data_IF_147074054931
#
_entry.id   IF_147074054931
#
_cell.length_a   1.000
_cell.length_b   1.000
_cell.length_c   1.000
_cell.angle_alpha   90.00
_cell.angle_beta   90.00
_cell.angle_gamma   90.00
#
_symmetry.space_group_name_H-M   'P 1'
#
loop_
_entity.id
_entity.type
_entity.pdbx_description
1 polymer ?
#
# COMPACT_ATOMS: atom_id res chain seq x y z
N UNK A 1 -17.85 -74.39 -53.99
CA UNK A 1 -16.39 -74.05 -54.06
C UNK A 1 -16.32 -72.54 -53.77
N UNK A 2 -15.83 -72.46 -52.69
CA UNK A 2 -15.44 -71.32 -51.91
C UNK A 2 -16.29 -70.48 -51.39
N UNK A 3 -15.55 -70.76 -50.11
CA UNK A 3 -15.97 -70.09 -49.02
C UNK A 3 -14.93 -68.74 -48.68
N UNK A 4 -16.24 -67.88 -48.36
CA UNK A 4 -15.88 -66.18 -48.42
C UNK A 4 -16.17 -66.59 -46.47
N UNK A 5 -15.12 -65.99 -45.58
CA UNK A 5 -15.47 -65.78 -44.45
C UNK A 5 -15.44 -64.28 -44.50
N UNK A 6 -16.28 -64.26 -43.30
CA UNK A 6 -17.00 -62.66 -42.90
C UNK A 6 -15.90 -62.31 -41.72
N UNK A 7 -14.95 -61.46 -42.23
CA UNK A 7 -13.97 -60.80 -41.34
C UNK A 7 -14.85 -59.84 -40.19
N UNK A 8 -15.22 -59.88 -39.50
CA UNK A 8 -16.07 -59.20 -38.42
C UNK A 8 -14.78 -58.24 -37.58
N UNK A 9 -14.89 -56.88 -37.92
CA UNK A 9 -14.08 -56.29 -37.47
C UNK A 9 -14.78 -55.10 -36.52
N UNK A 10 -14.75 -55.58 -35.07
CA UNK A 10 -15.16 -55.07 -34.16
C UNK A 10 -14.69 -53.61 -33.72
N UNK A 11 -15.51 -52.70 -34.01
CA UNK A 11 -15.14 -51.20 -33.97
C UNK A 11 -14.80 -50.48 -32.25
N UNK A 12 -14.14 -50.58 -31.69
CA UNK A 12 -14.10 -50.32 -29.94
C UNK A 12 -14.20 -48.74 -30.49
N UNK A 13 -15.53 -48.33 -29.89
CA UNK A 13 -15.25 -46.82 -29.66
C UNK A 13 -15.25 -46.54 -28.37
N UNK A 14 -14.20 -45.97 -28.19
CA UNK A 14 -13.54 -44.94 -26.71
C UNK A 14 -13.89 -44.14 -26.96
N UNK A 15 -15.24 -43.74 -25.97
CA UNK A 15 -15.44 -42.50 -25.86
C UNK A 15 -14.88 -42.12 -24.60
N UNK A 16 -14.15 -41.01 -24.88
CA UNK A 16 -13.10 -40.06 -23.91
C UNK A 16 -14.20 -38.97 -23.38
N UNK A 17 -14.46 -39.83 -22.21
CA UNK A 17 -15.59 -38.40 -21.67
C UNK A 17 -14.45 -37.12 -20.88
N UNK A 18 -14.78 -36.20 -21.76
CA UNK A 18 -14.08 -35.08 -21.39
C UNK A 18 -14.75 -34.49 -20.43
N UNK A 19 -14.05 -34.53 -18.97
CA UNK A 19 -14.91 -34.05 -17.85
C UNK A 19 -14.71 -32.28 -17.89
N UNK A 20 -15.72 -31.59 -18.25
CA UNK A 20 -15.59 -30.24 -17.73
C UNK A 20 -14.84 -29.78 -16.49
N UNK A 21 -13.66 -29.48 -16.26
CA UNK A 21 -13.92 -28.78 -14.97
C UNK A 21 -14.25 -27.32 -14.62
N UNK A 22 -15.42 -27.51 -14.20
CA UNK A 22 -16.14 -26.25 -14.27
C UNK A 22 -15.06 -25.41 -13.40
N UNK A 23 -14.23 -24.72 -13.45
CA UNK A 23 -13.48 -23.28 -12.34
C UNK A 23 -15.00 -22.84 -11.63
N UNK A 24 -15.23 -23.18 -10.49
CA UNK A 24 -15.92 -22.35 -9.70
C UNK A 24 -15.06 -21.35 -9.29
N UNK A 25 -15.62 -20.42 -9.79
CA UNK A 25 -15.35 -18.84 -8.97
C UNK A 25 -15.97 -18.74 -7.62
N UNK A 26 -15.08 -18.77 -7.03
CA UNK A 26 -15.93 -18.00 -5.85
C UNK A 26 -16.15 -16.93 -5.58
N UNK A 27 -16.98 -16.65 -6.00
CA UNK A 27 -17.78 -15.43 -6.01
C UNK A 27 -18.19 -14.91 -4.24
N UNK A 28 -16.68 -14.95 -3.43
CA UNK A 28 -16.95 -14.35 -2.21
C UNK A 28 -16.51 -12.80 -2.86
N UNK A 29 -17.24 -12.13 -2.79
CA UNK A 29 -17.04 -10.73 -2.66
C UNK A 29 -17.45 -9.91 -1.43
N UNK A 30 -16.01 -10.44 -0.41
CA UNK A 30 -16.34 -10.22 0.77
C UNK A 30 -14.91 -9.26 0.90
N UNK A 31 -15.01 -7.74 0.90
CA UNK A 31 -13.88 -6.89 1.10
C UNK A 31 -12.95 -7.24 2.34
N UNK A 32 -11.92 -7.58 2.21
CA UNK A 32 -11.03 -7.64 3.20
C UNK A 32 -10.89 -7.04 4.70
N UNK A 33 -10.58 -7.86 5.51
CA UNK A 33 -11.36 -7.37 7.16
C UNK A 33 -9.52 -6.48 7.23
N UNK A 34 -10.21 -5.43 7.79
CA UNK A 34 -8.79 -4.49 8.45
C UNK A 34 -8.22 -5.26 9.31
N UNK A 35 -6.78 -4.96 9.40
CA UNK A 35 -6.07 -5.52 10.57
C UNK A 35 -5.41 -7.22 10.19
N UNK A 36 -5.91 -7.48 8.85
CA UNK A 36 -5.06 -8.68 8.44
C UNK A 36 -3.47 -8.44 7.57
N UNK A 37 -3.05 -9.56 7.33
CA UNK A 37 -1.76 -9.49 6.80
C UNK A 37 -2.07 -9.54 5.28
N UNK A 38 -1.55 -8.86 4.61
CA UNK A 38 -1.56 -9.03 2.66
C UNK A 38 -0.61 -8.00 2.11
N UNK A 39 -0.13 -8.34 1.27
CA UNK A 39 1.27 -8.06 0.21
C UNK A 39 2.29 -7.59 1.17
N UNK A 40 2.55 -8.69 2.04
CA UNK A 40 3.93 -7.82 2.94
C UNK A 40 3.75 -6.80 4.17
N UNK A 41 2.45 -6.13 4.47
CA UNK A 41 2.02 -5.86 5.29
C UNK A 41 1.05 -6.02 5.94
N UNK A 42 0.39 -5.09 6.71
CA UNK A 42 -0.85 -5.14 7.38
C UNK A 42 -2.19 -3.77 6.60
N UNK A 43 -3.43 -4.81 6.36
CA UNK A 43 -4.47 -4.17 5.45
C UNK A 43 -4.90 -2.71 6.09
N UNK A 44 -4.69 -1.64 6.24
CA UNK A 44 -5.65 -0.67 6.71
C UNK A 44 -6.74 0.01 5.88
N UNK A 45 -6.90 -0.07 4.45
CA UNK A 45 -7.55 1.18 4.14
C UNK A 45 -7.98 -0.14 2.64
N UNK A 46 -9.24 -0.27 2.54
CA UNK A 46 -9.58 -0.68 0.74
C UNK A 46 -10.25 0.86 0.51
N UNK A 47 -9.98 1.20 -0.97
CA UNK A 47 -10.14 1.98 -1.85
C UNK A 47 -11.62 2.43 -2.01
N UNK A 48 -12.02 3.59 -1.67
CA UNK A 48 -13.48 3.90 -1.99
C UNK A 48 -13.86 4.40 -3.26
N UNK A 49 -15.36 5.09 -3.85
CA UNK A 49 -15.18 5.80 -4.64
C UNK A 49 -14.92 6.91 -4.29
N UNK A 50 -13.88 7.84 -5.42
CA UNK A 50 -13.48 9.23 -4.74
C UNK A 50 -12.39 8.97 -4.57
N UNK A 51 -11.48 7.99 -4.18
CA UNK A 51 -10.01 7.95 -3.78
C UNK A 51 -8.82 7.65 -5.18
N UNK A 52 -7.95 7.73 -5.52
CA UNK A 52 -7.26 7.89 -6.63
C UNK A 52 -6.49 6.36 -6.18
N UNK A 53 -7.09 5.86 -7.41
CA UNK A 53 -6.69 4.45 -7.98
C UNK A 53 -7.53 3.40 -7.81
N UNK A 54 -9.12 4.17 -7.20
CA UNK A 54 -10.07 3.37 -7.39
C UNK A 54 -10.65 3.10 -8.13
N UNK A 55 -10.74 1.69 -8.64
CA UNK A 55 -11.26 0.54 -9.49
C UNK A 55 -12.95 0.50 -9.52
N UNK A 56 -14.08 0.42 -10.01
CA UNK A 56 -15.48 -0.21 -9.63
C UNK A 56 -15.13 -1.69 -9.56
N UNK A 57 -15.79 -2.20 -9.02
CA UNK A 57 -15.33 -4.10 -9.08
C UNK A 57 -14.22 -4.47 -8.88
N UNK A 58 -13.37 -4.10 -8.89
CA UNK A 58 -11.54 -4.41 -8.00
C UNK A 58 -11.71 -3.15 -6.78
N UNK A 59 -10.82 -4.49 -6.21
CA UNK A 59 -9.81 -4.69 -4.40
C UNK A 59 -8.90 -4.05 -4.82
N UNK A 60 -8.82 -2.66 -4.75
CA UNK A 60 -7.42 -2.21 -4.15
C UNK A 60 -7.64 -1.33 -2.65
N UNK A 61 -6.28 -1.42 -2.19
CA UNK A 61 -6.32 -0.60 -1.12
C UNK A 61 -4.84 -0.16 -0.64
N UNK A 62 -5.13 -0.32 0.79
CA UNK A 62 -3.72 0.44 1.36
C UNK A 62 -3.10 -0.47 2.51
N UNK A 63 -1.82 -0.92 2.09
CA UNK A 63 -1.34 -1.71 3.72
C UNK A 63 0.06 -0.99 4.25
N UNK A 64 0.18 -0.90 5.61
CA UNK A 64 0.85 -0.85 6.25
C UNK A 64 2.01 -1.29 6.75
N UNK A 65 3.55 -1.12 6.66
CA UNK A 65 4.39 -1.75 7.57
C UNK A 65 4.39 -2.21 8.99
N UNK A 66 4.56 -3.52 9.06
CA UNK A 66 4.21 -3.69 10.64
C UNK A 66 5.10 -2.95 11.61
N UNK A 67 6.04 -2.35 11.44
CA UNK A 67 7.40 -1.52 12.24
C UNK A 67 7.53 -0.08 11.79
N UNK A 68 7.81 0.88 12.64
CA UNK A 68 8.58 1.88 12.35
C UNK A 68 9.87 1.96 11.31
N UNK A 69 9.79 2.34 10.04
CA UNK A 69 11.19 2.42 9.64
C UNK A 69 12.10 3.40 9.79
N UNK A 70 11.66 4.50 10.92
CA UNK A 70 12.57 5.30 11.57
C UNK A 70 11.57 6.01 12.94
N UNK A 71 12.17 6.14 14.53
CA UNK A 71 12.04 6.62 15.76
C UNK A 71 12.32 8.10 15.39
N UNK A 72 13.66 8.68 14.48
CA UNK A 72 13.82 10.15 14.73
C UNK A 72 14.58 10.26 13.47
N UNK A 73 13.87 10.88 12.80
CA UNK A 73 14.04 11.01 11.24
C UNK A 73 14.04 12.32 10.61
N UNK A 74 14.70 13.37 10.26
CA UNK A 74 13.84 14.64 9.50
C UNK A 74 13.42 14.71 8.40
N UNK A 75 11.82 15.45 8.19
CA UNK A 75 11.17 15.10 6.96
C UNK A 75 11.80 14.82 5.65
N UNK A 76 12.47 15.99 5.13
CA UNK A 76 13.34 16.33 4.31
C UNK A 76 14.21 17.65 4.23
N UNK A 77 15.19 17.73 3.00
CA UNK A 77 16.28 18.74 3.04
C UNK A 77 15.83 20.18 3.80
N UNK A 78 16.41 20.13 5.27
CA UNK A 78 16.03 21.58 6.04
C UNK A 78 16.76 22.87 4.65
N UNK A 79 15.83 23.99 4.83
CA UNK A 79 15.96 25.13 4.15
C UNK A 79 15.52 24.99 2.66
N UNK A 80 15.32 23.86 2.03
CA UNK A 80 15.29 23.13 1.02
C UNK A 80 13.86 23.44 0.51
N UNK A 81 13.21 24.38 -0.74
CA UNK A 81 11.82 23.98 -0.82
C UNK A 81 12.18 22.86 -1.75
N UNK A 82 10.75 21.98 -1.34
CA UNK A 82 9.97 20.65 -2.16
C UNK A 82 8.75 21.76 -3.18
N UNK A 83 8.94 21.05 -4.14
CA UNK A 83 8.19 21.21 -4.94
C UNK A 83 7.24 19.99 -5.18
N UNK A 84 6.10 20.11 -5.32
CA UNK A 84 5.27 19.27 -5.98
C UNK A 84 4.82 17.95 -4.57
N UNK A 85 5.22 18.29 -3.60
CA UNK A 85 5.06 17.46 -2.70
C UNK A 85 3.68 18.13 -1.79
N UNK A 86 2.56 18.56 -2.03
CA UNK A 86 1.64 18.92 -1.58
C UNK A 86 0.42 18.49 -1.91
N UNK A 87 0.01 17.45 -1.93
CA UNK A 87 -1.38 16.69 -1.83
C UNK A 87 -1.45 15.88 -1.01
N UNK A 88 -2.72 15.83 -0.78
CA UNK A 88 -3.58 15.72 0.33
C UNK A 88 -4.05 14.43 0.52
N UNK A 89 -4.81 14.07 -0.61
CA UNK A 89 -5.89 12.91 -0.51
C UNK A 89 -4.58 11.65 -0.91
N UNK A 90 -5.66 10.96 -0.21
CA UNK A 90 -5.96 9.09 -0.51
C UNK A 90 -5.65 8.89 -1.84
N UNK A 91 -4.20 8.01 -1.80
CA UNK A 91 -3.78 7.40 -3.42
C UNK A 91 -2.65 8.57 -3.83
N UNK A 92 -2.14 9.86 -3.00
CA UNK A 92 -1.24 10.83 -3.30
C UNK A 92 0.25 10.72 -2.57
N UNK A 93 -0.07 10.00 -1.51
CA UNK A 93 1.38 9.50 -0.81
C UNK A 93 2.74 9.27 -1.36
N UNK A 94 2.53 8.08 -2.55
CA UNK A 94 3.44 7.68 -3.38
C UNK A 94 4.38 8.81 -4.10
N UNK A 95 2.93 9.72 -5.09
CA UNK A 95 3.51 10.94 -5.81
C UNK A 95 4.48 11.90 -5.09
N UNK A 96 4.17 12.17 -4.04
CA UNK A 96 4.62 13.08 -2.59
C UNK A 96 6.05 12.57 -2.16
N UNK A 97 5.91 11.09 -2.37
CA UNK A 97 7.45 10.56 -1.75
C UNK A 97 8.46 10.81 -2.71
N UNK A 98 8.11 10.76 -4.30
CA UNK A 98 8.91 11.05 -5.38
C UNK A 98 9.18 12.33 -5.45
N UNK A 99 8.71 13.14 -5.22
CA UNK A 99 8.36 15.03 -5.12
C UNK A 99 10.06 15.30 -4.63
N UNK A 100 9.64 14.74 -3.18
CA UNK A 100 10.73 14.96 -1.74
C UNK A 100 11.79 14.30 -2.44
N UNK A 101 12.38 13.22 -2.86
CA UNK A 101 13.38 12.46 -2.95
C UNK A 101 13.75 12.67 -4.27
N UNK A 102 12.90 13.77 -5.51
CA UNK A 102 13.63 14.85 -6.51
C UNK A 102 14.32 15.86 -5.51
N UNK A 103 13.67 16.56 -5.14
CA UNK A 103 14.15 17.67 -4.16
C UNK A 103 14.93 17.72 -3.84
N UNK A 104 15.48 16.63 -2.90
CA UNK A 104 16.04 16.40 -1.55
C UNK A 104 17.10 15.28 -1.85
N UNK A 105 18.49 15.73 -1.64
CA UNK A 105 19.74 14.51 -2.15
C UNK A 105 20.41 13.79 -0.98
N UNK A 106 19.36 14.08 0.78
CA UNK A 106 19.83 13.81 1.30
C UNK A 106 19.42 12.08 1.61
N UNK A 107 19.90 11.25 2.32
CA UNK A 107 19.60 10.24 2.21
C UNK A 107 18.73 9.36 3.59
N UNK A 108 18.74 10.15 5.12
CA UNK A 108 18.34 10.21 6.17
C UNK A 108 17.12 11.11 5.91
N UNK A 109 16.54 10.99 5.80
CA UNK A 109 15.07 11.82 5.68
C UNK A 109 13.82 10.75 5.30
N UNK A 110 12.24 10.95 5.61
CA UNK A 110 11.23 10.08 5.95
C UNK A 110 11.06 9.31 4.48
N UNK A 111 10.95 10.21 3.42
CA UNK A 111 10.64 9.39 1.92
C UNK A 111 11.62 8.94 1.70
N UNK A 112 12.61 9.18 2.06
CA UNK A 112 14.09 8.36 1.64
C UNK A 112 13.99 6.67 1.84
N UNK A 113 13.71 6.74 3.40
CA UNK A 113 13.93 5.16 4.51
C UNK A 113 12.33 4.93 3.72
N UNK A 114 10.83 5.28 3.49
CA UNK A 114 10.14 4.60 3.13
C UNK A 114 10.29 3.79 1.95
N UNK A 115 10.72 4.66 0.49
CA UNK A 115 11.30 4.55 -0.20
C UNK A 115 12.22 3.17 -0.97
N UNK A 116 13.50 2.85 -0.27
CA UNK A 116 14.32 2.08 0.14
C UNK A 116 13.71 0.94 0.58
N UNK A 117 12.78 1.10 1.48
CA UNK A 117 11.86 -0.67 1.79
C UNK A 117 11.80 -1.60 1.34
N UNK A 118 12.62 -2.83 1.17
CA UNK A 118 12.26 -3.54 0.80
C UNK A 118 11.66 -4.92 1.95
N UNK A 119 10.44 -5.09 1.78
CA UNK A 119 10.00 -6.11 2.77
C UNK A 119 8.86 -7.32 2.22
N UNK A 120 9.09 -8.34 2.61
CA UNK A 120 8.40 -9.24 1.90
C UNK A 120 8.36 -9.65 0.20
N UNK A 121 9.46 -9.22 -0.55
CA UNK A 121 9.31 -9.05 -1.22
C UNK A 121 9.12 -8.00 -2.12
N UNK A 122 8.38 -6.68 -1.33
CA UNK A 122 7.91 -5.68 -1.95
C UNK A 122 8.88 -4.54 -2.03
N UNK A 123 8.86 -3.44 -3.00
CA UNK A 123 9.70 -2.61 -2.80
C UNK A 123 9.12 -1.19 -3.32
N UNK A 124 7.91 -0.95 -3.25
CA UNK A 124 6.97 0.08 -4.03
C UNK A 124 6.47 0.99 -2.67
N UNK A 125 7.27 0.82 -1.37
CA UNK A 125 6.63 1.57 -0.36
C UNK A 125 7.07 2.75 -0.41
N UNK A 126 6.14 3.52 0.10
CA UNK A 126 6.50 4.84 0.37
C UNK A 126 5.65 5.57 1.62
N UNK A 127 5.73 7.35 1.98
CA UNK A 127 5.46 7.81 3.09
C UNK A 127 4.30 8.47 2.95
N UNK A 128 3.17 8.14 3.61
CA UNK A 128 1.51 8.32 3.43
C UNK A 128 1.68 9.58 3.30
N UNK A 129 0.65 10.07 2.62
CA UNK A 129 0.00 11.27 2.18
C UNK A 129 -0.65 11.85 4.06
N UNK A 130 -1.00 13.39 3.97
CA UNK A 130 -1.73 13.75 5.20
C UNK A 130 -3.03 12.94 5.39
N UNK A 131 -3.70 12.73 4.27
CA UNK A 131 -5.30 12.29 4.72
C UNK A 131 -4.72 10.49 4.57
N UNK A 132 -3.96 9.59 4.35
CA UNK A 132 -3.49 8.29 4.41
C UNK A 132 -2.93 8.41 5.32
N UNK A 133 -2.16 9.29 6.51
CA UNK A 133 -1.48 9.09 7.63
C UNK A 133 -2.54 9.01 8.49
N UNK A 134 -3.97 10.00 8.24
CA UNK A 134 -5.17 9.82 9.13
C UNK A 134 -5.76 8.52 9.53
N UNK A 135 -6.15 8.33 8.32
CA UNK A 135 -6.70 6.58 7.84
C UNK A 135 -5.75 5.35 8.85
N UNK A 136 -4.25 5.95 9.19
CA UNK A 136 -3.16 4.97 10.19
C UNK A 136 -3.99 5.12 11.22
N UNK A 137 -4.18 6.45 11.40
CA UNK A 137 -4.29 6.92 13.25
C UNK A 137 -5.59 6.59 13.33
N UNK A 138 -6.30 6.92 12.76
CA UNK A 138 -8.07 6.06 12.64
C UNK A 138 -8.67 4.63 13.30
N UNK A 139 -7.15 3.54 12.15
CA UNK A 139 -6.99 2.02 12.36
C UNK A 139 -5.65 1.87 13.53
N UNK A 140 -5.42 2.82 14.34
CA UNK A 140 -3.89 2.69 14.83
C UNK A 140 -3.92 0.77 15.76
N UNK A 141 -5.34 0.96 16.69
CA UNK A 141 -5.25 -0.06 17.39
C UNK A 141 -6.08 -1.60 17.13
N UNK A 142 -6.08 -1.82 15.59
CA UNK A 142 -6.38 -2.55 14.62
C UNK A 142 -4.92 -2.63 14.39
N UNK A 143 -3.91 -2.20 13.47
CA UNK A 143 -3.46 -2.20 12.99
C UNK A 143 -2.18 -2.76 14.39
N UNK A 144 -2.09 -2.00 15.24
CA UNK A 144 -1.14 -2.22 16.30
C UNK A 144 0.30 -1.90 16.04
N UNK A 145 1.10 -2.34 16.87
CA UNK A 145 2.94 -1.18 17.06
C UNK A 145 2.72 0.18 16.70
N UNK A 146 1.61 1.11 16.87
CA UNK A 146 1.90 2.46 16.91
C UNK A 146 2.68 3.23 18.53
N UNK A 147 3.60 3.88 18.27
CA UNK A 147 3.67 4.59 19.72
C UNK A 147 2.47 5.78 19.59
N UNK A 148 2.73 6.26 20.70
CA UNK A 148 1.76 7.89 21.25
C UNK A 148 2.83 8.97 20.44
N UNK A 149 3.29 8.91 19.12
CA UNK A 149 4.48 9.84 19.12
C UNK A 149 3.88 10.47 17.72
N UNK A 150 4.82 11.29 17.58
CA UNK A 150 4.27 12.20 15.94
C UNK A 150 5.38 11.24 14.72
N UNK A 151 4.11 11.50 13.40
CA UNK A 151 4.62 10.24 12.49
C UNK A 151 4.56 11.24 11.40
N UNK A 152 5.65 11.44 10.59
CA UNK A 152 5.82 12.07 9.36
C UNK A 152 4.89 12.02 8.48
N UNK A 153 3.99 12.35 7.63
CA UNK A 153 3.39 12.46 5.89
C UNK A 153 4.45 13.12 4.88
N UNK A 154 3.89 12.12 3.71
CA UNK A 154 4.59 13.21 2.56
C UNK A 154 4.03 14.29 1.90
N UNK A 155 2.76 14.72 2.81
CA UNK A 155 2.36 16.30 2.71
C UNK A 155 3.04 17.17 3.00
N UNK A 156 4.10 18.34 1.94
CA UNK A 156 4.55 19.37 2.24
C UNK A 156 3.70 20.39 3.55
N UNK A 157 4.59 21.59 4.10
CA UNK A 157 3.88 22.86 4.46
C UNK A 157 4.82 23.69 3.87
N UNK A 158 4.11 24.67 3.35
CA UNK A 158 4.82 25.59 3.15
C UNK A 158 6.22 25.81 2.43
N UNK A 159 6.26 24.24 1.96
CA UNK A 159 7.22 23.82 0.97
C UNK A 159 8.62 23.74 1.65
N UNK A 160 8.57 23.91 2.71
CA UNK A 160 10.05 23.40 3.66
C UNK A 160 9.78 22.63 4.59
N UNK A 161 8.17 22.59 5.08
CA UNK A 161 8.30 21.57 6.23
C UNK A 161 7.18 20.46 5.72
N UNK A 162 7.18 19.42 6.30
CA UNK A 162 6.29 18.47 6.14
C UNK A 162 4.34 18.66 7.25
N UNK A 163 3.42 18.04 6.81
CA UNK A 163 2.21 17.61 7.57
C UNK A 163 3.18 16.65 8.33
N UNK A 164 2.42 16.35 9.81
CA UNK A 164 2.53 15.19 10.45
C UNK A 164 1.25 15.08 11.21
N UNK A 165 1.22 14.29 12.11
CA UNK A 165 0.32 13.77 13.45
C UNK A 165 0.40 13.03 14.51
N UNK A 166 0.61 13.78 15.95
CA UNK A 166 0.18 13.43 16.27
C UNK A 166 -0.76 11.77 16.98
N UNK A 167 -0.11 10.92 17.03
CA UNK A 167 -0.54 9.12 17.46
C UNK A 167 -1.32 9.26 18.66
N UNK A 168 -0.72 10.09 19.48
CA UNK A 168 -1.44 10.12 20.95
C UNK A 168 -2.86 11.20 20.91
N UNK A 169 -2.94 12.43 20.76
CA UNK A 169 -3.77 13.29 20.45
C UNK A 169 -4.78 13.64 18.88
N UNK A 170 -3.76 12.51 18.00
CA UNK A 170 -5.07 12.60 16.42
C UNK A 170 -4.61 14.56 16.05
N UNK A 171 -3.79 15.42 16.50
CA UNK A 171 -3.75 16.36 15.51
C UNK A 171 -2.84 16.32 14.65
N UNK A 172 -2.99 16.92 13.58
CA UNK A 172 -2.25 17.46 12.58
C UNK A 172 -1.68 19.00 12.87
N UNK A 173 0.00 18.67 12.18
CA UNK A 173 0.54 19.73 12.49
C UNK A 173 1.46 19.92 11.03
N UNK A 174 1.27 21.27 10.61
CA UNK A 174 2.33 21.30 9.80
C UNK A 174 3.42 22.15 9.96
N UNK A 175 3.60 22.56 10.90
CA UNK A 175 4.44 23.30 11.16
C UNK A 175 5.14 23.06 12.47
N UNK A 176 6.35 21.80 11.81
CA UNK A 176 6.77 21.22 13.29
C UNK A 176 8.52 21.88 13.33
N UNK A 177 8.50 23.01 14.26
CA UNK A 177 9.36 23.96 14.37
C UNK A 177 10.65 23.06 15.19
N UNK A 178 9.51 22.65 16.65
CA UNK A 178 10.49 22.41 17.78
C UNK A 178 11.59 21.45 17.82
N UNK A 179 11.80 20.38 16.81
CA UNK A 179 12.70 19.22 17.13
C UNK A 179 12.41 18.69 15.83
N UNK A 180 12.31 19.14 14.90
CA UNK A 180 12.54 18.42 12.92
C UNK A 180 12.62 17.25 12.97
N UNK A 181 12.66 16.23 13.92
CA UNK A 181 12.12 14.73 13.95
C UNK A 181 10.49 14.16 14.40
N UNK A 182 10.99 12.93 13.33
CA UNK A 182 9.35 12.42 13.76
C UNK A 182 9.26 10.77 13.06
N UNK A 183 8.41 10.06 13.88
CA UNK A 183 8.97 8.91 13.42
C UNK A 183 8.17 8.57 12.18
N UNK A 184 8.36 7.47 11.54
CA UNK A 184 7.75 7.42 10.07
C UNK A 184 7.23 5.75 9.56
N UNK A 185 6.25 5.66 9.29
CA UNK A 185 5.60 4.24 9.32
C UNK A 185 5.42 4.28 7.15
N UNK A 186 5.89 3.29 6.63
CA UNK A 186 5.66 3.21 5.21
C UNK A 186 4.70 2.48 5.04
N UNK A 187 4.14 3.00 4.28
CA UNK A 187 2.66 2.27 3.35
C UNK A 187 2.94 2.02 2.25
N UNK A 188 1.93 1.22 1.53
CA UNK A 188 2.11 0.50 -0.13
C UNK A 188 0.81 0.76 -0.51
N UNK A 189 0.43 0.59 -1.70
CA UNK A 189 -0.83 0.60 -2.34
C UNK A 189 -0.61 -1.29 -2.86
N UNK A 190 -1.89 -1.56 -3.51
CA UNK A 190 -2.32 -2.70 -4.29
C UNK A 190 -3.78 -2.71 -5.04
#
# INVERSE_FOLDING_TARGET
>A
MKDLKYFLFLVLVFTIGLKSCSVQKSNTNKTPKIGITYQGGILFYVLQEGDIGYVSGELHGLVVAPSDQSSEIEWGCFGTRIKGANKTAVGTGAQNTLAIIASCKETQIAAKVCSELVLEGYDDWFLPSKDELNLLYLNKDVITNFGDFYYWSSTGYGGFNGWGQDFFSGYQYGNFDEYGYGHVRAIQAF
#
